data_IF_199240944215
#
_entry.id   IF_199240944215
#
_cell.length_a   1.000
_cell.length_b   1.000
_cell.length_c   1.000
_cell.angle_alpha   90.00
_cell.angle_beta   90.00
_cell.angle_gamma   90.00
#
_symmetry.space_group_name_H-M   'P 1'
#
loop_
_entity.id
_entity.type
_entity.pdbx_description
1 polymer ?
#
# COMPACT_ATOMS: atom_id res chain seq x y z
N UNK A 1 -8.70 -27.10 -0.20
CA UNK A 1 -10.12 -26.56 -0.44
C UNK A 1 -9.85 -25.03 -1.18
N UNK A 2 -10.20 -24.92 -2.14
CA UNK A 2 -10.07 -23.39 -2.76
C UNK A 2 -11.36 -22.16 -2.60
N UNK A 3 -12.56 -23.20 -1.52
CA UNK A 3 -13.75 -22.08 -1.45
C UNK A 3 -12.95 -20.54 -0.60
N UNK A 4 -13.68 -19.48 -0.67
CA UNK A 4 -13.39 -18.72 -0.25
C UNK A 4 -14.43 -17.65 0.20
N UNK A 5 -14.79 -16.96 1.46
CA UNK A 5 -15.73 -16.28 1.61
C UNK A 5 -16.85 -15.67 1.01
N UNK A 6 -17.95 -15.39 0.45
CA UNK A 6 -18.71 -14.64 -0.58
C UNK A 6 -19.51 -13.59 -0.10
N UNK A 7 -19.99 -12.58 0.02
CA UNK A 7 -21.26 -11.84 0.29
C UNK A 7 -22.45 -12.30 -0.18
N UNK A 8 -23.25 -12.64 0.56
CA UNK A 8 -24.42 -12.84 -0.22
C UNK A 8 -25.37 -12.27 -0.93
N UNK A 9 -24.94 -10.72 -0.55
CA UNK A 9 -25.92 -10.44 -1.57
C UNK A 9 -25.50 -9.38 -3.04
N UNK A 10 -24.14 -9.86 -3.48
CA UNK A 10 -23.62 -9.54 -4.79
C UNK A 10 -22.66 -10.82 -4.98
N UNK A 11 -22.59 -12.02 -4.43
CA UNK A 11 -21.58 -12.98 -4.82
C UNK A 11 -20.40 -12.80 -5.13
N UNK A 12 -20.04 -12.10 -4.63
CA UNK A 12 -18.36 -11.37 -4.66
C UNK A 12 -17.41 -12.15 -3.39
N UNK A 13 -16.52 -12.33 -3.55
CA UNK A 13 -15.55 -12.10 -2.79
C UNK A 13 -15.80 -11.29 -1.42
N UNK A 14 -15.90 -11.54 -0.11
CA UNK A 14 -16.17 -10.96 1.39
C UNK A 14 -15.03 -10.25 1.67
N UNK A 15 -13.57 -10.16 1.11
CA UNK A 15 -12.41 -9.79 1.51
C UNK A 15 -11.38 -9.94 0.58
N UNK A 16 -10.15 -9.24 0.62
CA UNK A 16 -9.26 -9.33 -0.58
C UNK A 16 -10.19 -10.03 -1.51
N UNK A 17 -9.61 -9.51 -2.77
CA UNK A 17 -10.05 -9.95 -4.11
C UNK A 17 -9.49 -8.93 -5.08
N UNK A 18 -9.36 -9.22 -6.10
CA UNK A 18 -9.00 -9.21 -7.47
C UNK A 18 -9.88 -7.74 -8.22
N UNK A 19 -9.62 -6.62 -8.72
CA UNK A 19 -10.19 -5.15 -9.04
C UNK A 19 -11.07 -5.74 -10.28
N UNK A 20 -11.05 -6.92 -11.41
CA UNK A 20 -11.91 -7.26 -12.15
C UNK A 20 -12.30 -8.45 -11.94
N UNK A 21 -12.74 -9.51 -10.64
CA UNK A 21 -13.26 -10.01 -10.05
C UNK A 21 -13.27 -11.57 -10.93
N UNK A 22 -12.25 -11.56 -11.72
CA UNK A 22 -12.04 -12.55 -12.84
C UNK A 22 -10.86 -13.82 -11.55
N UNK A 23 -9.92 -13.24 -11.03
CA UNK A 23 -8.85 -13.87 -10.60
C UNK A 23 -9.11 -14.13 -9.10
N UNK A 24 -9.28 -15.09 -8.41
CA UNK A 24 -9.39 -15.29 -6.76
C UNK A 24 -8.40 -15.68 -6.77
N UNK A 25 -6.89 -15.71 -6.49
CA UNK A 25 -5.66 -15.91 -5.87
C UNK A 25 -5.44 -14.58 -4.84
N UNK A 26 -5.77 -13.81 -4.71
CA UNK A 26 -5.76 -12.46 -3.49
C UNK A 26 -6.16 -13.28 -2.58
N UNK A 27 -7.62 -13.44 -2.57
CA UNK A 27 -8.66 -14.09 -1.59
C UNK A 27 -7.82 -15.45 -1.34
N UNK A 28 -7.14 -16.40 -1.93
CA UNK A 28 -6.74 -17.36 -1.77
C UNK A 28 -5.51 -16.82 -0.43
N UNK A 29 -4.73 -16.37 -1.06
CA UNK A 29 -3.65 -15.72 -0.56
C UNK A 29 -3.79 -15.59 0.84
N UNK A 30 -5.08 -14.46 1.09
CA UNK A 30 -4.77 -13.94 2.50
C UNK A 30 -5.77 -14.90 3.35
N UNK A 31 -6.24 -16.17 2.69
CA UNK A 31 -7.20 -17.36 3.56
C UNK A 31 -5.78 -17.93 3.61
N UNK A 32 -4.93 -18.24 2.91
CA UNK A 32 -3.97 -19.50 3.65
C UNK A 32 -3.05 -18.63 4.29
N UNK A 33 -2.39 -16.99 4.11
CA UNK A 33 -2.03 -16.38 5.55
C UNK A 33 -2.70 -16.39 6.92
N UNK A 34 -4.22 -16.60 6.72
CA UNK A 34 -4.66 -15.99 8.07
C UNK A 34 -4.42 -17.56 8.74
N UNK A 35 -4.15 -18.33 7.52
CA UNK A 35 -4.48 -20.19 8.42
C UNK A 35 -3.37 -20.09 9.14
N UNK A 36 -2.26 -19.77 8.23
CA UNK A 36 -0.49 -19.85 8.56
C UNK A 36 -0.39 -19.12 10.00
N UNK A 37 -0.72 -17.56 10.01
CA UNK A 37 0.01 -17.12 10.88
C UNK A 37 -1.16 -17.25 12.35
N UNK A 38 -2.37 -17.62 12.20
CA UNK A 38 -3.08 -18.13 13.61
C UNK A 38 -2.55 -19.59 14.15
N UNK A 39 -2.40 -20.79 12.92
CA UNK A 39 -1.56 -22.13 13.29
C UNK A 39 -3.16 -22.78 13.38
N UNK A 40 -4.14 -22.54 12.54
CA UNK A 40 -5.72 -22.94 11.99
C UNK A 40 -5.59 -24.37 11.54
N UNK A 41 -6.14 -25.46 12.04
CA UNK A 41 -6.15 -26.39 10.91
C UNK A 41 -7.38 -26.59 10.58
N UNK A 42 -8.17 -25.55 10.38
CA UNK A 42 -9.38 -25.32 9.93
C UNK A 42 -9.48 -25.00 8.42
N UNK A 43 -9.94 -25.43 7.21
CA UNK A 43 -10.05 -24.95 5.47
C UNK A 43 -10.84 -23.46 5.87
N UNK A 44 -11.64 -23.21 6.77
CA UNK A 44 -12.42 -21.98 6.68
C UNK A 44 -11.60 -21.42 8.01
N UNK A 45 -10.94 -21.13 7.95
CA UNK A 45 -9.85 -19.74 8.94
C UNK A 45 -10.60 -18.32 9.16
N UNK A 46 -10.52 -17.94 10.53
CA UNK A 46 -10.96 -16.77 10.72
C UNK A 46 -9.81 -15.93 9.88
N UNK A 47 -9.99 -15.38 8.88
CA UNK A 47 -9.79 -14.41 8.04
C UNK A 47 -9.52 -12.77 9.08
N UNK A 48 -10.58 -12.49 9.41
CA UNK A 48 -10.42 -11.53 10.39
C UNK A 48 -9.64 -10.98 11.94
N UNK A 49 -8.64 -12.36 11.75
CA UNK A 49 -7.69 -12.60 12.74
C UNK A 49 -6.16 -11.52 12.53
N UNK A 50 -6.80 -11.72 11.27
CA UNK A 50 -5.56 -10.44 10.33
C UNK A 50 -5.58 -8.79 10.19
N UNK A 51 -6.80 -8.20 10.72
CA UNK A 51 -7.09 -7.21 11.04
C UNK A 51 -6.11 -6.16 11.89
N UNK A 52 -6.26 -4.98 11.69
CA UNK A 52 -4.95 -3.85 12.46
C UNK A 52 -3.68 -4.81 12.36
N UNK A 53 -3.18 -5.57 11.54
CA UNK A 53 -1.70 -6.13 11.48
C UNK A 53 -1.02 -4.89 11.62
N UNK A 54 0.65 -4.97 11.54
CA UNK A 54 1.78 -4.78 11.04
C UNK A 54 2.02 -4.72 9.50
N UNK A 55 1.96 -4.15 8.49
CA UNK A 55 2.05 -4.10 7.20
C UNK A 55 3.19 -4.84 6.76
N UNK A 56 4.52 -3.87 7.30
CA UNK A 56 5.66 -4.51 7.06
C UNK A 56 6.36 -5.60 7.94
N UNK A 57 5.62 -6.26 8.73
CA UNK A 57 5.97 -7.61 9.26
C UNK A 57 5.06 -8.74 8.45
N UNK A 58 4.03 -8.52 7.90
CA UNK A 58 3.53 -9.30 7.24
C UNK A 58 4.01 -9.77 5.90
N UNK A 59 4.78 -8.46 5.14
CA UNK A 59 5.03 -8.76 3.88
C UNK A 59 6.86 -9.53 4.40
N UNK A 60 7.60 -9.04 5.53
CA UNK A 60 8.55 -9.88 6.12
C UNK A 60 8.52 -11.19 5.68
N UNK A 61 7.08 -12.02 6.42
CA UNK A 61 7.01 -12.86 7.13
C UNK A 61 6.25 -13.88 5.64
N UNK A 62 5.98 -13.07 4.07
CA UNK A 62 5.42 -13.71 3.25
C UNK A 62 6.50 -14.03 2.24
N UNK A 63 7.91 -12.38 2.49
CA UNK A 63 8.92 -13.06 1.64
C UNK A 63 10.19 -13.71 2.43
N UNK A 64 10.14 -14.60 4.16
CA UNK A 64 11.24 -14.53 4.78
C UNK A 64 12.67 -13.58 4.72
N UNK A 65 12.17 -12.77 4.87
CA UNK A 65 13.26 -11.47 5.14
C UNK A 65 12.81 -10.68 6.58
N UNK A 66 13.38 -9.94 7.14
CA UNK A 66 13.71 -8.81 8.37
C UNK A 66 12.60 -7.73 7.97
N UNK A 67 11.72 -7.67 8.78
CA UNK A 67 11.31 -6.32 8.63
C UNK A 67 11.93 -4.72 9.31
N UNK A 68 12.30 -3.69 8.97
CA UNK A 68 13.28 -2.84 8.85
C UNK A 68 11.77 -1.25 9.40
N UNK A 69 12.40 -0.93 10.27
CA UNK A 69 10.64 0.32 10.35
C UNK A 69 11.71 1.37 10.23
N UNK A 70 11.23 2.61 9.68
CA UNK A 70 11.74 4.26 9.36
C UNK A 70 11.07 4.81 10.08
N UNK A 71 11.17 5.80 10.81
CA UNK A 71 10.28 6.73 11.09
C UNK A 71 10.24 7.91 10.67
N UNK A 72 9.37 8.75 10.23
CA UNK A 72 9.31 9.70 9.38
C UNK A 72 9.50 10.93 10.03
N UNK A 73 9.54 11.02 10.83
CA UNK A 73 9.59 12.25 11.93
C UNK A 73 11.49 12.61 12.05
N UNK A 74 11.72 11.18 12.27
CA UNK A 74 13.25 11.10 12.20
C UNK A 74 14.19 11.42 11.20
N UNK A 75 13.71 11.58 10.25
CA UNK A 75 14.40 11.72 8.68
C UNK A 75 14.32 12.97 8.31
N UNK A 76 14.83 13.03 7.58
CA UNK A 76 14.52 14.57 6.06
C UNK A 76 14.02 14.18 5.20
N UNK A 77 13.20 14.85 4.70
CA UNK A 77 12.45 14.70 2.94
C UNK A 77 13.55 13.67 2.32
N UNK A 78 14.57 14.42 2.22
CA UNK A 78 15.76 13.67 1.06
C UNK A 78 16.44 12.46 1.84
N UNK A 79 16.64 12.35 3.24
CA UNK A 79 16.85 10.82 3.38
C UNK A 79 15.59 9.71 3.11
N UNK A 80 14.57 10.44 3.53
CA UNK A 80 13.34 9.57 3.18
C UNK A 80 13.10 8.98 1.64
N UNK A 81 13.43 9.86 0.51
CA UNK A 81 13.85 9.59 -0.76
C UNK A 81 14.57 8.68 -1.33
N UNK A 82 16.30 9.06 0.00
CA UNK A 82 17.38 8.44 0.01
C UNK A 82 17.05 6.85 0.01
N UNK A 83 15.93 6.76 1.32
CA UNK A 83 15.94 5.49 1.27
C UNK A 83 14.86 4.65 0.38
N UNK A 84 13.95 5.26 -0.23
CA UNK A 84 13.27 4.55 -0.72
C UNK A 84 13.91 4.32 -2.18
N UNK A 85 14.62 5.55 -2.61
CA UNK A 85 15.79 5.09 -3.82
C UNK A 85 16.52 4.15 -3.64
N UNK A 86 17.05 3.84 -2.50
CA UNK A 86 17.71 2.45 -2.13
C UNK A 86 17.39 0.90 -2.14
N UNK A 87 16.12 0.94 -2.36
CA UNK A 87 15.46 -0.21 -2.13
C UNK A 87 14.61 -0.32 -3.38
N UNK A 88 14.87 0.53 -4.85
CA UNK A 88 14.41 0.69 -6.23
C UNK A 88 15.76 0.30 -7.21
N UNK A 89 15.27 -0.16 -7.98
CA UNK A 89 15.88 -0.28 -9.43
C UNK A 89 15.13 0.21 -10.87
N UNK A 90 15.52 1.13 -11.41
CA UNK A 90 14.84 1.33 -12.65
C UNK A 90 13.52 2.22 -12.28
N UNK A 91 13.51 3.04 -10.92
CA UNK A 91 12.49 3.69 -10.27
C UNK A 91 11.07 2.80 -9.74
N UNK A 92 11.70 1.61 -9.39
CA UNK A 92 10.56 0.16 -8.67
C UNK A 92 11.20 0.13 -7.59
N UNK A 93 10.50 -0.31 -6.65
CA UNK A 93 10.55 -1.18 -5.71
C UNK A 93 11.29 -2.38 -6.09
N UNK A 94 12.43 -2.92 -5.35
CA UNK A 94 12.78 -4.02 -5.13
C UNK A 94 12.98 -5.13 -3.73
N UNK A 95 12.89 -4.12 -2.95
CA UNK A 95 12.67 -5.23 -1.69
C UNK A 95 11.13 -4.28 -1.01
N UNK A 96 10.33 -5.36 -0.48
CA UNK A 96 9.23 -4.64 -0.60
C UNK A 96 9.04 -4.05 0.35
N UNK A 97 8.59 -2.89 0.42
CA UNK A 97 8.06 -1.36 1.26
C UNK A 97 6.60 -1.03 1.30
N UNK A 98 6.11 -0.73 2.31
CA UNK A 98 4.95 -0.47 2.83
C UNK A 98 5.25 1.08 3.64
N UNK A 99 3.82 1.70 3.75
CA UNK A 99 3.94 2.69 4.46
C UNK A 99 2.38 2.89 4.95
N UNK A 100 2.93 3.54 6.52
CA UNK A 100 1.62 3.97 6.90
C UNK A 100 1.12 5.54 7.66
N UNK A 101 -0.16 6.00 7.77
CA UNK A 101 -0.27 7.22 8.12
C UNK A 101 -0.36 6.98 9.53
N UNK A 102 -0.34 8.60 9.89
CA UNK A 102 -0.59 8.78 11.19
C UNK A 102 -2.45 8.51 11.58
N UNK A 103 -2.37 8.12 12.81
CA UNK A 103 -3.92 7.69 13.09
C UNK A 103 -4.95 8.72 13.40
N UNK A 104 -4.55 9.87 13.18
CA UNK A 104 -5.45 11.11 13.12
C UNK A 104 -4.67 12.52 12.47
N UNK A 105 -4.93 13.52 11.86
CA UNK A 105 -4.25 14.98 11.93
C UNK A 105 -5.59 15.61 10.86
N UNK A 106 -5.30 17.20 10.87
CA UNK A 106 -5.77 17.67 10.00
C UNK A 106 -5.59 17.79 8.32
N UNK A 107 -4.17 17.14 8.37
CA UNK A 107 -4.00 17.12 6.74
C UNK A 107 -4.45 16.11 5.86
N UNK A 108 -5.59 15.41 6.72
CA UNK A 108 -6.31 14.34 5.84
C UNK A 108 -7.69 15.22 5.34
N UNK A 109 -7.71 16.44 5.58
CA UNK A 109 -8.98 16.75 5.17
C UNK A 109 -9.37 17.42 3.91
N UNK A 110 -9.64 16.93 2.98
CA UNK A 110 -9.40 17.14 1.46
C UNK A 110 -8.39 16.37 0.49
N UNK A 111 -7.90 15.52 1.09
CA UNK A 111 -6.35 15.15 0.55
C UNK A 111 -6.60 13.64 0.01
N UNK A 112 -7.76 13.29 0.40
CA UNK A 112 -7.78 11.37 -0.14
C UNK A 112 -7.39 10.64 0.57
N UNK A 113 -6.26 10.96 1.31
CA UNK A 113 -5.41 9.79 2.28
C UNK A 113 -6.06 9.31 3.58
N UNK A 114 -5.89 8.33 3.62
CA UNK A 114 -6.84 7.79 4.73
C UNK A 114 -5.84 7.68 6.15
N UNK A 115 -6.44 8.21 6.93
CA UNK A 115 -5.89 8.28 8.04
C UNK A 115 -5.51 6.64 8.67
N UNK A 116 -4.82 6.47 9.99
CA UNK A 116 -4.50 4.67 10.66
C UNK A 116 -4.12 3.99 9.21
N UNK A 117 -3.85 3.96 8.23
CA UNK A 117 -3.90 3.29 7.00
C UNK A 117 -2.43 3.16 6.48
N UNK A 118 -2.45 1.75 6.15
CA UNK A 118 -1.38 0.88 5.27
C UNK A 118 -1.52 1.25 3.76
N UNK A 119 -0.26 1.86 3.35
CA UNK A 119 0.02 1.88 2.07
C UNK A 119 1.09 0.71 1.22
N UNK A 120 1.14 0.19 -0.08
CA UNK A 120 2.45 0.02 -0.65
C UNK A 120 2.85 0.78 -1.47
N UNK A 121 4.46 1.14 -0.92
CA UNK A 121 5.46 1.93 -1.67
C UNK A 121 5.41 0.92 -3.08
N UNK A 122 5.29 1.28 -4.21
CA UNK A 122 6.03 0.83 -4.88
C UNK A 122 6.84 1.34 -6.39
N UNK A 123 7.29 2.32 -5.85
CA UNK A 123 8.17 3.29 -6.15
C UNK A 123 8.67 4.38 -5.90
N UNK A 124 9.34 5.35 -6.61
CA UNK A 124 9.27 6.56 -6.78
C UNK A 124 9.52 7.57 -8.18
N UNK A 125 8.97 8.29 -8.79
CA UNK A 125 9.45 9.29 -10.21
C UNK A 125 9.61 10.60 -9.95
N UNK A 126 9.66 11.07 -11.50
CA UNK A 126 10.86 12.24 -11.29
C UNK A 126 9.90 13.21 -12.05
N UNK A 127 9.26 14.65 -11.88
CA UNK A 127 8.52 15.22 -12.85
C UNK A 127 9.24 16.44 -12.45
N UNK A 128 9.78 17.07 -14.15
CA UNK A 128 10.83 18.43 -13.22
C UNK A 128 11.55 18.10 -12.11
N UNK A 129 11.63 19.19 -11.65
CA UNK A 129 12.52 19.21 -10.24
C UNK A 129 12.28 18.37 -9.53
N UNK A 130 10.87 17.79 -9.31
CA UNK A 130 9.73 17.70 -8.24
C UNK A 130 9.77 15.52 -8.21
N UNK A 131 10.61 15.09 -7.22
CA UNK A 131 10.76 13.98 -7.16
C UNK A 131 9.65 13.56 -6.23
N UNK A 132 8.45 12.28 -6.62
CA UNK A 132 7.32 11.70 -5.78
C UNK A 132 7.61 10.33 -5.60
N UNK A 133 6.92 9.75 -4.20
CA UNK A 133 6.64 8.70 -3.89
C UNK A 133 5.81 7.96 -4.71
N UNK A 134 5.83 6.98 -4.98
CA UNK A 134 4.32 5.97 -5.84
C UNK A 134 4.06 5.07 -5.13
N UNK A 135 2.50 5.23 -4.36
CA UNK A 135 2.26 4.87 -3.42
C UNK A 135 0.92 3.69 -3.98
N UNK A 136 0.87 3.08 -3.58
CA UNK A 136 -0.76 2.40 -3.82
C UNK A 136 -1.54 2.18 -2.23
N UNK A 137 -3.10 2.61 -2.05
CA UNK A 137 -4.19 2.44 -1.70
C UNK A 137 -4.27 0.77 -1.71
N UNK A 138 -4.07 0.04 -0.65
CA UNK A 138 -4.70 -1.56 -0.85
C UNK A 138 -6.02 -1.74 -0.83
N UNK A 139 -6.78 -0.88 -0.90
CA UNK A 139 -8.33 -0.54 -0.85
C UNK A 139 -8.87 -1.21 -3.00
N UNK A 140 -7.91 -0.41 -3.34
CA UNK A 140 -7.81 -0.52 -5.11
C UNK A 140 -8.88 0.93 -5.49
N UNK A 141 -8.61 1.82 -4.91
CA UNK A 141 -9.18 2.82 -5.22
C UNK A 141 -9.15 4.26 -4.17
N UNK A 142 -9.18 5.43 -4.44
CA UNK A 142 -8.78 6.55 -3.82
C UNK A 142 -10.10 6.82 -3.03
N UNK A 143 -10.51 7.21 -1.73
CA UNK A 143 -10.97 7.55 -0.59
C UNK A 143 -11.53 9.14 -2.02
N UNK A 144 -12.95 9.25 -1.48
CA UNK A 144 -14.12 10.03 -2.76
C UNK A 144 -14.14 10.53 -2.76
N UNK A 145 -14.29 10.80 -4.54
CA UNK A 145 -13.93 11.18 -5.87
C UNK A 145 -14.50 12.70 -5.28
N UNK A 146 -13.55 13.80 -5.03
CA UNK A 146 -13.66 15.51 -4.94
C UNK A 146 -12.66 16.31 -5.13
N UNK A 147 -12.73 17.42 -5.59
CA UNK A 147 -11.56 18.39 -6.68
C UNK A 147 -10.46 18.01 -4.89
N UNK A 148 -9.37 17.48 -5.52
CA UNK A 148 -8.22 17.35 -4.18
C UNK A 148 -7.80 18.15 -4.32
N UNK A 149 -7.05 19.30 -3.50
CA UNK A 149 -5.89 20.51 -3.90
C UNK A 149 -4.81 20.08 -2.77
N UNK A 150 -4.78 18.75 -2.96
CA UNK A 150 -3.40 18.52 -1.75
C UNK A 150 -2.25 18.64 -2.36
N UNK A 151 -1.32 19.61 -1.88
CA UNK A 151 -0.25 20.32 -2.54
C UNK A 151 0.97 18.98 -2.85
N UNK A 152 1.41 18.73 -3.71
CA UNK A 152 2.69 18.01 -3.63
C UNK A 152 1.72 15.93 -4.21
N UNK A 153 0.44 16.28 -4.33
CA UNK A 153 0.12 14.60 -4.40
C UNK A 153 -0.56 14.37 -6.17
N UNK A 154 0.42 13.98 -7.01
CA UNK A 154 -0.41 13.12 -8.06
C UNK A 154 -1.24 12.36 -8.13
N UNK A 155 -2.92 12.09 -8.22
CA UNK A 155 -3.67 11.63 -7.97
C UNK A 155 -3.41 10.20 -9.10
N UNK A 156 -3.04 10.53 -10.15
CA UNK A 156 -2.59 9.67 -11.18
C UNK A 156 -0.89 9.63 -11.44
N UNK A 157 -0.04 8.76 -11.72
CA UNK A 157 0.84 8.86 -12.01
C UNK A 157 0.73 8.39 -13.75
N UNK A 158 1.30 9.32 -14.65
CA UNK A 158 1.23 8.91 -16.01
C UNK A 158 1.69 7.72 -16.36
N UNK A 159 1.21 7.09 -17.16
CA UNK A 159 2.40 6.00 -17.48
C UNK A 159 3.88 6.20 -18.82
N UNK A 160 3.81 7.66 -19.43
CA UNK A 160 4.96 7.83 -19.56
C UNK A 160 6.32 8.19 -18.19
N UNK A 161 5.61 8.69 -17.50
CA UNK A 161 6.03 9.07 -15.89
C UNK A 161 6.71 7.84 -15.17
N UNK A 162 5.97 6.75 -15.17
CA UNK A 162 6.09 5.80 -14.60
C UNK A 162 5.42 4.52 -15.17
N UNK A 163 6.35 3.81 -16.03
CA UNK A 163 5.93 2.67 -16.73
C UNK A 163 4.54 1.57 -16.45
N UNK A 164 5.08 1.08 -15.17
CA UNK A 164 4.11 -0.06 -14.61
C UNK A 164 2.91 0.69 -13.87
N UNK A 165 2.23 1.43 -14.43
CA UNK A 165 1.14 2.67 -14.09
C UNK A 165 0.03 2.25 -15.07
N UNK A 166 0.69 1.92 -16.19
CA UNK A 166 -0.26 0.98 -17.11
C UNK A 166 -0.86 -0.10 -17.46
N UNK A 167 0.08 -1.01 -16.11
CA UNK A 167 0.26 -2.84 -16.19
C UNK A 167 -0.54 -2.49 -14.69
N UNK A 168 -1.00 -1.57 -13.51
CA UNK A 168 -2.22 -1.77 -12.40
C UNK A 168 -3.47 -1.19 -12.86
N UNK A 169 -3.95 -1.48 -12.03
CA UNK A 169 -5.73 -0.73 -12.22
C UNK A 169 -5.30 0.38 -11.88
N UNK A 170 -6.02 1.13 -12.25
CA UNK A 170 -6.05 2.58 -12.15
C UNK A 170 -6.38 2.97 -10.83
N UNK A 171 -6.66 2.12 -9.42
CA UNK A 171 -7.50 2.02 -8.06
C UNK A 171 -6.00 2.47 -7.18
N UNK A 172 -6.21 3.06 -6.64
CA UNK A 172 -5.79 3.56 -5.18
C UNK A 172 -4.17 3.88 -5.62
N UNK A 173 -3.76 3.69 -6.98
CA UNK A 173 -2.46 4.41 -6.90
C UNK A 173 -2.32 5.77 -7.27
N UNK A 174 -1.06 6.24 -6.50
CA UNK A 174 -0.74 7.96 -6.80
C UNK A 174 0.89 8.39 -6.22
N UNK A 175 1.07 9.19 -6.76
CA UNK A 175 2.04 9.42 -6.31
C UNK A 175 2.05 10.88 -5.69
N UNK A 176 3.46 11.16 -4.77
CA UNK A 176 3.60 12.10 -3.59
C UNK A 176 4.75 12.52 -2.99
N UNK A 177 4.87 14.24 -3.56
CA UNK A 177 6.01 14.73 -3.18
C UNK A 177 6.51 14.17 -1.72
N UNK A 178 7.99 13.59 -1.87
CA UNK A 178 8.01 13.39 -0.21
C UNK A 178 8.08 14.19 1.04
N UNK A 179 7.89 15.62 0.67
CA UNK A 179 7.50 16.41 2.16
C UNK A 179 6.20 16.31 2.37
N UNK A 180 5.26 16.54 1.48
CA UNK A 180 4.19 15.76 1.78
C UNK A 180 3.60 14.76 2.62
N UNK A 181 4.45 13.54 2.27
CA UNK A 181 4.31 12.65 2.18
C UNK A 181 4.71 12.39 4.14
N UNK A 182 6.14 12.96 4.30
CA UNK A 182 6.05 13.09 5.76
C UNK A 182 5.24 13.31 6.24
N UNK A 183 4.36 14.47 6.29
CA UNK A 183 3.51 15.14 6.64
C UNK A 183 2.13 14.06 7.11
N UNK A 184 1.82 13.33 5.97
CA UNK A 184 1.10 12.11 5.89
C UNK A 184 1.13 11.26 6.72
N UNK A 185 2.20 10.88 6.75
CA UNK A 185 2.84 9.47 6.82
C UNK A 185 3.42 9.10 8.09
N UNK A 186 3.15 8.18 8.81
CA UNK A 186 4.28 8.27 10.09
C UNK A 186 5.58 7.32 10.39
N UNK A 187 5.77 6.00 9.28
CA UNK A 187 6.71 5.26 9.03
C UNK A 187 6.40 4.46 7.73
N UNK A 188 8.28 3.92 6.98
CA UNK A 188 8.50 3.85 5.98
C UNK A 188 8.69 2.37 6.57
N UNK A 189 8.47 0.76 6.25
CA UNK A 189 8.49 -0.44 6.74
C UNK A 189 9.41 -0.53 5.18
N UNK A 190 10.37 -1.62 5.55
CA UNK A 190 10.89 -1.73 4.56
C UNK A 190 11.23 -3.57 4.93
N UNK A 191 11.16 -4.39 4.12
CA UNK A 191 11.37 -6.29 4.45
C UNK A 191 12.50 -6.46 3.22
N UNK A 192 13.88 -6.89 3.92
CA UNK A 192 14.89 -7.13 2.96
C UNK A 192 15.98 -7.66 3.80
#
# INVERSE_FOLDING_TARGET
NYEIPINNSNNGPLYCRSSDGADIWPSLYEKAFAKWITGSSSEQPDITQTHCGDPVKAMAQINGRDPHYYRTENHSANDMLGLVRSNCVNFKTINPMTAWTYATGNMYRGSNIVANHAYSILGYTILGDKQYLVLRNPWGVTEPIGLNSYPGLLERPDPNLWHPASLLDHGGLFAMETEAFKHCFAYVGVAK
#
